data_IF_289586340883
#
_entry.id   IF_289586340883
#
_cell.length_a   1.000
_cell.length_b   1.000
_cell.length_c   1.000
_cell.angle_alpha   90.00
_cell.angle_beta   90.00
_cell.angle_gamma   90.00
#
_symmetry.space_group_name_H-M   'P 1'
#
loop_
_entity.id
_entity.type
_entity.pdbx_description
1 polymer ?
#
# COMPACT_ATOMS: atom_id res chain seq x y z
N UNK A 1 -9.02 -40.79 -4.25
CA UNK A 1 -7.97 -39.33 -4.85
C UNK A 1 -7.83 -39.13 -3.59
N UNK A 2 -6.48 -39.44 -3.52
CA UNK A 2 -5.13 -38.87 -2.05
C UNK A 2 -5.00 -37.26 -2.62
N UNK A 3 -5.82 -36.58 -1.98
CA UNK A 3 -5.24 -35.23 -1.29
C UNK A 3 -3.71 -35.07 -1.28
N UNK A 4 -2.95 -34.56 -1.90
CA UNK A 4 -0.98 -34.72 -1.60
C UNK A 4 -1.59 -33.28 -0.46
N UNK A 5 -1.41 -33.73 1.13
CA UNK A 5 -1.30 -32.82 2.18
C UNK A 5 -0.07 -31.91 2.12
N UNK A 6 0.58 -30.89 1.23
CA UNK A 6 1.56 -30.40 1.55
C UNK A 6 1.56 -29.39 2.81
N UNK A 7 2.42 -29.68 3.42
CA UNK A 7 2.51 -28.41 4.74
C UNK A 7 3.29 -27.42 4.28
N UNK A 8 3.59 -26.51 4.53
CA UNK A 8 4.30 -25.32 4.41
C UNK A 8 4.21 -24.32 5.83
N UNK A 9 5.32 -24.43 5.91
CA UNK A 9 5.81 -23.17 7.17
C UNK A 9 5.60 -21.57 6.62
N UNK A 10 4.67 -21.08 7.94
CA UNK A 10 3.85 -19.31 7.22
C UNK A 10 4.16 -18.72 8.29
N UNK A 11 5.48 -17.80 8.33
CA UNK A 11 6.09 -16.30 9.19
C UNK A 11 4.49 -15.63 9.17
N UNK A 12 4.47 -15.16 10.42
CA UNK A 12 3.39 -13.73 10.53
C UNK A 12 3.30 -12.89 9.67
N UNK A 13 2.19 -12.50 8.86
CA UNK A 13 2.43 -11.02 7.98
C UNK A 13 2.78 -9.84 9.01
N UNK A 14 3.75 -9.28 8.14
CA UNK A 14 4.38 -8.28 8.35
C UNK A 14 2.72 -6.54 9.10
N UNK A 15 3.31 -6.25 10.14
CA UNK A 15 1.99 -5.46 10.86
C UNK A 15 2.88 -3.80 10.09
N UNK A 16 1.54 -2.38 9.86
CA UNK A 16 2.54 -1.55 9.80
C UNK A 16 1.92 -0.43 10.48
N UNK A 17 2.02 0.56 10.53
CA UNK A 17 1.33 1.89 11.48
C UNK A 17 0.50 2.35 10.40
N UNK A 18 -0.65 2.80 10.83
CA UNK A 18 -1.42 3.83 9.74
C UNK A 18 -0.59 5.09 9.64
N UNK A 19 -1.29 5.25 8.40
CA UNK A 19 -0.54 6.32 7.27
C UNK A 19 -1.90 7.22 7.17
N UNK A 20 -1.73 8.84 7.25
CA UNK A 20 -2.51 9.57 7.07
C UNK A 20 -2.74 10.17 5.44
N UNK A 21 -0.95 9.85 5.13
CA UNK A 21 -1.30 10.73 3.96
C UNK A 21 -1.77 12.47 3.96
N UNK A 22 -1.62 13.03 5.20
CA UNK A 22 -1.95 14.51 4.81
C UNK A 22 -1.13 15.84 4.47
N UNK A 23 -0.98 15.84 3.57
CA UNK A 23 -0.16 17.26 3.51
C UNK A 23 -0.32 18.55 4.26
N UNK A 24 0.02 18.73 5.21
CA UNK A 24 -0.03 19.14 5.92
C UNK A 24 0.61 20.80 6.15
N UNK A 25 1.55 20.78 5.19
CA UNK A 25 2.12 21.55 5.20
C UNK A 25 2.19 23.17 3.85
N UNK A 26 1.17 22.21 3.03
CA UNK A 26 1.03 23.28 1.65
C UNK A 26 -0.89 23.73 1.11
N UNK A 27 -0.78 24.53 0.72
CA UNK A 27 -2.39 24.65 0.61
C UNK A 27 -2.89 23.31 -0.68
N UNK A 28 -3.47 22.38 -0.43
CA UNK A 28 -3.63 21.54 -1.30
C UNK A 28 -5.06 21.82 -1.84
N UNK A 29 -5.08 21.73 -3.13
CA UNK A 29 -6.30 21.05 -3.94
C UNK A 29 -7.43 20.70 -3.67
N UNK A 30 -8.32 20.95 -3.46
CA UNK A 30 -9.65 19.60 -3.65
C UNK A 30 -9.26 18.15 -3.92
N UNK A 31 -8.76 18.58 -5.53
CA UNK A 31 -7.86 17.47 -6.04
C UNK A 31 -7.07 16.43 -5.30
N UNK A 32 -6.03 17.35 -5.04
CA UNK A 32 -4.97 16.85 -3.71
C UNK A 32 -5.23 15.95 -2.83
N UNK A 33 -6.34 16.26 -2.07
CA UNK A 33 -6.78 16.18 -0.77
C UNK A 33 -7.87 15.00 -0.87
N UNK A 34 -8.13 14.87 -2.50
CA UNK A 34 -9.42 13.64 -2.62
C UNK A 34 -7.74 12.46 -3.30
N UNK A 35 -7.17 12.67 -3.77
CA UNK A 35 -6.17 11.69 -4.11
C UNK A 35 -5.49 11.14 -2.65
N UNK A 36 -4.70 12.00 -1.78
CA UNK A 36 -4.57 11.56 -0.65
C UNK A 36 -5.81 10.34 -0.09
N UNK A 37 -6.90 10.73 0.30
CA UNK A 37 -7.96 10.20 0.61
C UNK A 37 -8.10 8.82 0.46
N UNK A 38 -7.91 8.54 -1.21
CA UNK A 38 -7.71 7.24 -2.02
C UNK A 38 -7.21 6.64 -2.13
N UNK A 39 -5.62 7.04 -1.70
CA UNK A 39 -4.35 6.19 -1.19
C UNK A 39 -4.82 5.51 0.00
N UNK A 40 -5.21 6.59 0.99
CA UNK A 40 -5.03 6.02 2.18
C UNK A 40 -6.09 5.50 2.07
N UNK A 41 -7.43 5.08 1.38
CA UNK A 41 -8.43 4.17 1.85
C UNK A 41 -8.02 2.92 0.81
N UNK A 42 -6.86 2.67 -0.44
CA UNK A 42 -6.67 1.61 -0.77
C UNK A 42 -5.57 0.67 0.09
N UNK A 43 -4.85 1.88 1.03
CA UNK A 43 -3.92 0.62 1.75
C UNK A 43 -4.34 0.29 2.84
N UNK A 44 -5.81 0.81 2.93
CA UNK A 44 -6.39 0.32 4.33
C UNK A 44 -7.17 -1.05 3.68
N UNK A 45 -7.84 -0.58 2.71
CA UNK A 45 -8.55 -2.22 1.99
C UNK A 45 -7.60 -3.29 1.49
N UNK A 46 -6.41 -3.32 1.39
CA UNK A 46 -5.14 -4.27 1.02
C UNK A 46 -5.02 -5.13 2.56
N UNK A 47 -4.84 -3.84 3.32
CA UNK A 47 -4.11 -4.41 4.70
C UNK A 47 -5.45 -5.67 5.00
N UNK A 48 -6.70 -5.27 5.18
CA UNK A 48 -7.56 -5.59 5.30
C UNK A 48 -8.11 -7.15 4.19
N UNK A 49 -7.68 -6.96 3.28
CA UNK A 49 -8.07 -8.13 2.15
C UNK A 49 -6.75 -9.02 2.22
N UNK A 50 -5.82 -8.70 2.69
CA UNK A 50 -4.51 -9.84 2.52
C UNK A 50 -5.21 -10.71 3.99
N UNK A 51 -5.66 -10.41 4.93
CA UNK A 51 -6.10 -10.84 6.21
C UNK A 51 -7.29 -11.53 6.32
N UNK A 52 -7.93 -11.68 5.06
CA UNK A 52 -9.28 -12.89 4.80
C UNK A 52 -8.65 -13.88 4.12
N UNK A 53 -8.88 -14.92 4.72
CA UNK A 53 -8.30 -16.03 3.53
C UNK A 53 -9.42 -17.26 2.62
N UNK A 54 -10.61 -16.48 2.87
CA UNK A 54 -12.01 -16.21 1.88
C UNK A 54 -11.74 -15.92 1.04
N UNK A 55 -11.08 -14.52 0.50
CA UNK A 55 -10.44 -14.62 -0.94
C UNK A 55 -9.85 -14.94 -1.86
N UNK A 56 -10.47 -14.49 -3.03
CA UNK A 56 -9.64 -15.08 -3.95
C UNK A 56 -8.08 -14.19 -4.24
N UNK A 57 -7.42 -14.47 -5.25
CA UNK A 57 -6.11 -13.60 -5.05
C UNK A 57 -6.53 -12.61 -6.13
N UNK A 58 -7.36 -13.01 -6.86
CA UNK A 58 -7.77 -11.37 -7.83
C UNK A 58 -7.82 -10.55 -7.47
N UNK A 59 -8.87 -10.03 -6.05
CA UNK A 59 -9.34 -9.27 -5.34
C UNK A 59 -8.10 -8.36 -4.59
N UNK A 60 -6.98 -9.45 -4.31
CA UNK A 60 -5.91 -8.39 -3.83
C UNK A 60 -5.04 -7.72 -5.11
N UNK A 61 -4.99 -8.35 -6.12
CA UNK A 61 -4.08 -7.69 -7.30
C UNK A 61 -4.56 -6.75 -7.55
N UNK A 62 -6.01 -6.51 -7.89
CA UNK A 62 -7.01 -5.79 -8.38
C UNK A 62 -6.45 -3.76 -7.07
N UNK A 63 -7.01 -4.64 -6.43
CA UNK A 63 -6.39 -3.53 -5.06
C UNK A 63 -4.86 -2.85 -4.97
N UNK A 64 -4.10 -4.03 -5.04
CA UNK A 64 -3.05 -3.58 -4.73
C UNK A 64 -2.28 -2.66 -6.49
N UNK A 65 -2.49 -3.24 -7.19
CA UNK A 65 -2.41 -2.09 -8.73
C UNK A 65 -2.84 -0.80 -8.01
N UNK A 66 -3.97 -0.53 -7.91
CA UNK A 66 -4.45 0.45 -7.74
C UNK A 66 -3.68 1.50 -6.71
N UNK A 67 -3.27 0.85 -5.54
CA UNK A 67 -2.71 1.41 -4.31
C UNK A 67 -0.79 1.56 -5.11
N UNK A 68 0.05 0.75 -5.77
CA UNK A 68 1.05 0.95 -5.68
C UNK A 68 0.93 2.15 -7.04
N UNK A 69 0.18 2.10 -8.01
CA UNK A 69 -0.12 3.35 -9.18
C UNK A 69 -0.13 4.92 -8.41
N UNK A 70 -1.19 5.02 -7.58
CA UNK A 70 -0.80 6.27 -6.39
C UNK A 70 0.36 6.41 -5.84
N UNK A 71 1.01 5.23 -5.01
CA UNK A 71 1.81 5.28 -4.29
C UNK A 71 3.23 5.83 -5.60
N UNK A 72 2.92 5.17 -6.40
CA UNK A 72 4.09 5.46 -7.19
C UNK A 72 4.78 6.86 -7.66
N UNK A 73 3.78 7.87 -7.30
CA UNK A 73 3.20 9.28 -7.74
C UNK A 73 4.04 9.76 -6.16
N UNK A 74 4.34 9.30 -5.57
CA UNK A 74 5.54 9.47 -4.45
C UNK A 74 6.71 9.04 -4.37
N UNK A 75 6.94 8.34 -5.88
CA UNK A 75 8.31 8.26 -5.86
C UNK A 75 8.69 8.86 -6.86
N UNK A 76 7.78 8.46 -8.50
CA UNK A 76 8.82 8.99 -9.54
C UNK A 76 8.57 10.15 -9.74
N UNK A 77 8.82 11.34 -10.40
CA UNK A 77 9.09 12.56 -10.80
C UNK A 77 7.80 12.38 -11.97
N UNK A 78 6.83 13.22 -11.66
CA UNK A 78 6.25 13.33 -13.19
C UNK A 78 6.83 13.80 -14.31
N UNK A 79 7.76 14.52 -14.42
CA UNK A 79 7.85 14.65 -15.55
C UNK A 79 9.14 13.68 -16.59
N UNK A 80 8.96 12.90 -15.99
CA UNK A 80 9.95 11.59 -16.38
C UNK A 80 11.50 11.54 -16.57
N UNK A 81 12.02 12.53 -15.45
CA UNK A 81 13.30 12.70 -15.25
C UNK A 81 13.82 11.83 -13.98
N UNK A 82 14.64 11.69 -13.93
CA UNK A 82 15.82 10.57 -13.55
C UNK A 82 15.40 11.08 -12.26
N UNK A 83 14.82 11.96 -11.57
CA UNK A 83 14.56 12.64 -10.12
C UNK A 83 13.26 12.20 -9.61
N UNK A 84 13.80 11.92 -8.24
CA UNK A 84 12.23 11.19 -7.05
C UNK A 84 11.28 12.12 -7.40
N UNK A 85 10.11 12.07 -6.48
CA UNK A 85 9.04 12.75 -6.29
C UNK A 85 9.58 13.41 -5.39
N UNK A 86 9.07 15.25 -5.52
CA UNK A 86 9.28 15.78 -4.09
C UNK A 86 8.67 15.48 -2.97
N UNK A 87 7.38 14.23 -3.28
CA UNK A 87 6.95 13.66 -2.07
C UNK A 87 7.56 12.48 -1.27
N UNK A 88 8.72 12.41 -1.85
CA UNK A 88 9.14 10.85 -1.56
C UNK A 88 9.83 10.68 -0.40
N UNK A 89 9.99 11.30 0.46
CA UNK A 89 10.57 11.79 1.69
C UNK A 89 9.76 12.43 2.76
N UNK A 90 8.39 12.64 2.64
CA UNK A 90 7.09 13.34 3.25
C UNK A 90 6.26 12.14 4.02
N UNK A 91 6.51 11.15 3.50
CA UNK A 91 5.95 10.45 4.50
C UNK A 91 6.74 8.97 4.81
N UNK A 92 6.66 8.59 6.53
CA UNK A 92 7.25 7.23 7.11
C UNK A 92 6.24 6.57 6.92
N UNK A 93 7.26 5.45 7.29
CA UNK A 93 6.22 3.71 7.08
C UNK A 93 6.70 3.05 8.20
N UNK A 94 6.41 2.59 9.12
CA UNK A 94 6.42 1.74 10.06
C UNK A 94 6.16 0.53 9.70
N UNK A 95 6.97 -0.84 9.32
CA UNK A 95 6.63 -1.99 9.30
C UNK A 95 7.32 -2.95 10.70
N UNK A 96 6.44 -3.70 10.80
CA UNK A 96 6.95 -5.26 11.85
C UNK A 96 7.86 -6.01 11.16
N UNK A 97 8.68 -6.71 11.48
CA UNK A 97 9.60 -8.05 10.92
C UNK A 97 8.50 -9.45 10.98
N UNK A 98 9.09 -10.46 10.07
CA UNK A 98 7.79 -11.50 9.76
C UNK A 98 8.75 -12.18 10.86
N UNK A 99 10.17 -12.29 10.91
CA UNK A 99 11.02 -13.02 11.74
C UNK A 99 11.74 -12.67 13.15
N UNK A 100 11.43 -11.69 13.49
CA UNK A 100 11.78 -10.99 14.96
C UNK A 100 11.15 -10.06 15.50
#
# INVERSE_FOLDING_TARGET
MFTINHWFHRNPLKSTALVSFDQRTSPSSTDAMQICHQLRQLRLDILQLLCNPTLETSHIRDSFDKYISLLTGYVESPDGSSDDSKLRYTTKFYWSDSLT
#
